data_IF_802645014353
#
_entry.id   IF_802645014353
#
_cell.length_a   1.000
_cell.length_b   1.000
_cell.length_c   1.000
_cell.angle_alpha   90.00
_cell.angle_beta   90.00
_cell.angle_gamma   90.00
#
_symmetry.space_group_name_H-M   'P 1'
#
loop_
_entity.id
_entity.type
_entity.pdbx_description
1 polymer ?
#
# COMPACT_ATOMS: atom_id res chain seq x y z
N UNK A 1 24.76 -2.28 10.35
CA UNK A 1 23.90 -0.63 10.07
C UNK A 1 25.25 0.28 10.26
N UNK A 2 25.49 1.27 9.67
CA UNK A 2 26.61 1.97 10.60
C UNK A 2 25.88 3.16 11.13
N UNK A 3 26.56 3.58 11.97
CA UNK A 3 26.44 4.64 12.75
C UNK A 3 25.69 6.19 12.49
N UNK A 4 26.27 6.51 11.35
CA UNK A 4 25.33 7.34 10.82
C UNK A 4 24.25 7.45 9.91
N UNK A 5 23.52 6.17 10.01
CA UNK A 5 22.00 6.12 9.41
C UNK A 5 21.55 5.48 11.08
N UNK A 6 22.19 5.17 11.74
CA UNK A 6 21.29 4.62 13.41
C UNK A 6 20.60 6.30 13.80
N UNK A 7 21.76 7.49 13.79
CA UNK A 7 21.62 8.64 14.01
C UNK A 7 20.38 9.41 13.34
N UNK A 8 20.47 9.33 11.92
CA UNK A 8 19.90 9.71 11.18
C UNK A 8 18.26 8.95 11.52
N UNK A 9 17.99 7.58 11.08
CA UNK A 9 16.53 7.39 12.16
C UNK A 9 15.79 7.43 13.35
N UNK A 10 16.81 8.20 14.53
CA UNK A 10 16.64 8.67 15.99
C UNK A 10 16.27 9.97 15.66
N UNK A 11 17.12 10.37 14.71
CA UNK A 11 16.36 11.80 14.66
C UNK A 11 15.21 12.06 13.91
N UNK A 12 15.12 11.38 12.70
CA UNK A 12 13.83 11.18 12.21
C UNK A 12 12.38 10.70 13.09
N UNK A 13 12.50 9.46 13.87
CA UNK A 13 11.67 9.52 14.56
C UNK A 13 11.51 9.89 15.98
N UNK A 14 12.09 11.31 16.39
CA UNK A 14 12.14 11.99 17.00
C UNK A 14 11.63 13.43 16.74
N UNK A 15 11.77 13.55 15.77
CA UNK A 15 10.63 14.83 15.03
C UNK A 15 9.65 14.27 15.05
N UNK A 16 9.09 13.27 14.46
CA UNK A 16 8.20 12.79 14.28
C UNK A 16 7.24 12.45 15.38
N UNK A 17 7.94 11.72 16.16
CA UNK A 17 6.98 12.37 17.74
C UNK A 17 6.77 13.55 18.16
N UNK A 18 7.95 14.73 18.26
CA UNK A 18 7.81 15.53 18.57
C UNK A 18 6.74 16.61 17.65
N UNK A 19 6.87 16.08 16.79
CA UNK A 19 5.59 16.98 16.05
C UNK A 19 4.21 16.14 15.61
N UNK A 20 4.04 14.95 16.19
CA UNK A 20 2.80 14.38 16.71
C UNK A 20 2.47 14.73 18.01
N UNK A 21 3.80 15.02 18.82
CA UNK A 21 2.91 15.45 19.95
C UNK A 21 2.86 17.20 20.12
N UNK A 22 3.30 17.76 19.28
CA UNK A 22 3.06 19.33 19.25
C UNK A 22 1.38 19.07 18.63
N UNK A 23 1.43 18.64 17.31
CA UNK A 23 0.08 18.53 16.93
C UNK A 23 -0.84 18.46 17.66
N UNK A 24 -0.89 17.26 18.44
CA UNK A 24 -1.85 16.93 19.47
C UNK A 24 -1.90 17.76 20.80
N UNK A 25 -0.97 18.48 21.61
CA UNK A 25 -0.73 19.70 22.48
C UNK A 25 -1.38 21.16 22.19
N UNK A 26 -1.16 21.39 20.72
CA UNK A 26 -1.87 22.45 19.82
C UNK A 26 -3.56 22.14 19.46
N UNK A 27 -3.80 20.87 19.48
CA UNK A 27 -4.90 21.34 18.42
C UNK A 27 -6.14 20.52 18.87
N UNK A 28 -5.79 19.56 20.08
CA UNK A 28 -6.52 18.68 21.03
C UNK A 28 -7.27 17.69 20.60
N UNK A 29 -6.44 17.01 19.26
CA UNK A 29 -7.02 16.27 18.16
C UNK A 29 -6.82 14.79 18.70
N UNK A 30 -8.32 14.81 19.41
CA UNK A 30 -8.56 13.47 19.81
C UNK A 30 -8.75 12.53 18.70
N UNK A 31 -8.89 11.27 18.62
CA UNK A 31 -9.38 9.76 17.89
C UNK A 31 -10.50 10.13 17.69
N UNK A 32 -11.51 10.23 18.72
CA UNK A 32 -13.26 10.79 18.54
C UNK A 32 -12.97 12.25 17.38
N UNK A 33 -12.42 12.59 17.45
CA UNK A 33 -12.47 14.31 16.75
C UNK A 33 -11.90 13.87 15.04
N UNK A 34 -11.04 13.33 15.48
CA UNK A 34 -10.75 12.57 13.97
C UNK A 34 -11.42 12.28 13.20
N UNK A 35 -12.44 10.71 13.42
CA UNK A 35 -13.45 10.21 13.55
C UNK A 35 -14.11 10.58 12.59
N UNK A 36 -14.97 11.57 13.96
CA UNK A 36 -15.95 12.22 13.57
C UNK A 36 -16.12 13.32 12.29
N UNK A 37 -14.86 14.25 12.18
CA UNK A 37 -14.45 14.75 11.38
C UNK A 37 -13.88 13.98 9.67
N UNK A 38 -14.08 12.79 9.54
CA UNK A 38 -13.77 11.69 8.64
C UNK A 38 -15.21 11.95 7.83
N UNK A 39 -16.32 11.07 9.04
CA UNK A 39 -17.91 11.25 8.84
C UNK A 39 -18.71 12.03 9.15
N UNK A 40 -18.06 13.60 8.83
CA UNK A 40 -19.05 14.14 8.85
C UNK A 40 -19.20 14.90 7.18
N UNK A 41 -18.13 14.18 6.13
CA UNK A 41 -18.61 14.05 5.37
C UNK A 41 -19.78 13.08 4.29
N UNK A 42 -20.18 12.67 5.30
CA UNK A 42 -21.12 11.40 5.22
C UNK A 42 -21.61 10.49 3.89
N UNK A 43 -22.02 10.40 2.84
CA UNK A 43 -22.17 9.52 2.25
C UNK A 43 -21.26 9.69 1.00
N UNK A 44 -20.55 10.84 0.59
CA UNK A 44 -19.17 11.42 -0.43
C UNK A 44 -18.04 10.95 0.60
N UNK A 45 -18.07 10.87 1.72
CA UNK A 45 -16.44 10.41 2.50
C UNK A 45 -15.93 9.40 1.71
N UNK A 46 -16.20 8.04 1.59
CA UNK A 46 -15.87 7.47 0.93
C UNK A 46 -15.42 7.46 -0.38
N UNK A 47 -15.79 8.17 -1.11
CA UNK A 47 -15.70 8.50 -2.42
C UNK A 47 -14.46 9.36 -2.32
N UNK A 48 -14.34 10.70 -1.88
CA UNK A 48 -13.48 11.62 -1.56
C UNK A 48 -12.08 10.55 -1.59
N UNK A 49 -12.28 9.80 -0.49
CA UNK A 49 -10.93 8.89 -0.31
C UNK A 49 -10.88 7.60 -0.91
N UNK A 50 -11.50 7.24 -1.74
CA UNK A 50 -10.85 6.57 -3.02
C UNK A 50 -10.34 7.60 -4.54
N UNK A 51 -10.97 8.28 -4.53
CA UNK A 51 -10.37 9.87 -4.79
C UNK A 51 -8.63 10.29 -5.00
N UNK A 52 -8.54 10.32 -3.38
CA UNK A 52 -7.47 10.90 -2.88
C UNK A 52 -6.15 9.52 -3.41
N UNK A 53 -6.61 8.41 -2.93
CA UNK A 53 -6.38 7.02 -3.02
C UNK A 53 -5.53 7.18 -4.36
N UNK A 54 -6.68 7.10 -5.45
CA UNK A 54 -6.02 7.39 -7.10
C UNK A 54 -5.32 8.05 -7.53
N UNK A 55 -4.91 9.45 -7.17
CA UNK A 55 -3.92 10.65 -7.42
C UNK A 55 -3.06 10.26 -6.53
N UNK A 56 -2.79 9.60 -5.32
CA UNK A 56 -1.71 9.07 -4.41
C UNK A 56 -0.53 8.52 -5.15
N UNK A 57 -0.31 7.46 -6.50
CA UNK A 57 0.77 7.84 -6.94
C UNK A 57 1.71 9.23 -7.23
N UNK A 58 0.60 10.28 -8.24
CA UNK A 58 1.53 10.78 -8.99
C UNK A 58 2.32 11.73 -7.45
N UNK A 59 1.42 11.78 -6.63
CA UNK A 59 2.14 13.09 -5.18
C UNK A 59 2.64 12.22 -4.42
N UNK A 60 3.37 10.63 -4.88
CA UNK A 60 4.12 9.57 -3.88
C UNK A 60 3.32 9.95 -2.53
N UNK A 61 2.39 9.78 -2.12
CA UNK A 61 1.65 10.07 -0.75
C UNK A 61 1.49 8.52 -0.32
N UNK A 62 1.74 8.44 1.28
CA UNK A 62 1.91 7.16 1.62
C UNK A 62 0.03 6.83 1.98
N UNK A 63 0.01 5.94 1.14
CA UNK A 63 -1.28 5.35 1.14
C UNK A 63 -1.88 4.46 1.91
N UNK A 64 -0.62 4.02 2.86
CA UNK A 64 -0.79 3.60 4.69
C UNK A 64 -1.96 4.34 5.24
N UNK A 65 -1.72 5.88 5.57
CA UNK A 65 -2.06 6.89 5.80
C UNK A 65 -3.83 6.75 6.04
N UNK A 66 -3.77 6.68 4.47
CA UNK A 66 -5.13 6.52 4.27
C UNK A 66 -6.14 5.50 4.27
N UNK A 67 -5.44 3.60 4.11
CA UNK A 67 -6.13 2.77 4.65
C UNK A 67 -5.92 2.71 6.05
N UNK A 68 -5.60 3.41 7.04
CA UNK A 68 -5.84 3.30 8.13
C UNK A 68 -6.42 4.13 8.65
N UNK A 69 -6.78 5.30 7.66
CA UNK A 69 -8.07 6.31 8.08
C UNK A 69 -9.25 5.79 7.88
N UNK A 70 -9.25 5.36 6.56
CA UNK A 70 -10.90 4.50 6.32
C UNK A 70 -11.34 3.24 7.05
N UNK A 71 -10.01 2.58 7.55
CA UNK A 71 -10.45 1.47 8.45
C UNK A 71 -10.98 2.04 10.13
N UNK A 72 -10.28 3.10 10.45
CA UNK A 72 -10.36 3.90 11.68
C UNK A 72 -11.91 4.39 11.65
N UNK A 73 -12.09 4.97 10.49
CA UNK A 73 -13.55 6.05 10.10
C UNK A 73 -14.56 4.95 10.39
N UNK A 74 -14.40 3.68 9.47
CA UNK A 74 -15.59 2.94 8.77
C UNK A 74 -15.83 1.40 9.75
N UNK A 75 -14.88 0.84 10.15
CA UNK A 75 -14.32 -0.38 10.72
C UNK A 75 -14.14 -1.13 9.61
N UNK A 76 -13.71 -2.66 9.77
CA UNK A 76 -13.40 -4.03 9.04
C UNK A 76 -13.44 -3.80 8.09
N UNK A 77 -14.82 -3.86 7.30
CA UNK A 77 -15.27 -4.57 6.48
C UNK A 77 -15.74 -3.41 5.75
N UNK A 78 -16.22 -2.28 6.07
CA UNK A 78 -16.33 -1.12 4.83
C UNK A 78 -15.49 -0.54 4.50
N UNK A 79 -14.02 -0.24 5.46
CA UNK A 79 -12.82 0.68 5.46
C UNK A 79 -12.19 -0.61 4.43
N UNK A 80 -12.27 -1.70 4.63
CA UNK A 80 -11.69 -3.04 3.65
C UNK A 80 -12.25 -2.49 2.30
N UNK A 81 -12.93 -2.86 2.24
CA UNK A 81 -14.22 -2.49 0.60
C UNK A 81 -13.27 -1.41 0.02
N UNK A 82 -13.33 0.39 1.33
CA UNK A 82 -13.22 1.42 0.15
C UNK A 82 -11.05 1.45 0.29
N UNK A 83 -10.46 0.56 0.94
CA UNK A 83 -9.08 0.77 0.59
C UNK A 83 -9.19 -0.51 -0.54
N UNK A 84 -9.37 -1.50 -1.00
CA UNK A 84 -9.59 -2.41 -1.72
C UNK A 84 -10.03 -1.32 -3.48
N UNK A 85 -10.93 -0.93 -2.76
CA UNK A 85 -11.75 -0.08 -4.50
C UNK A 85 -10.52 1.41 -4.80
N UNK A 86 -10.22 1.90 -3.51
CA UNK A 86 -9.23 3.43 -3.84
C UNK A 86 -7.25 2.64 -4.33
N UNK A 87 -7.51 1.73 -3.50
CA UNK A 87 -5.70 0.81 -3.96
C UNK A 87 -6.03 0.38 -5.31
N UNK A 88 -6.85 -0.41 -5.67
CA UNK A 88 -7.06 -0.55 -7.27
C UNK A 88 -7.04 0.14 -8.36
N UNK A 89 -8.08 1.58 -7.64
CA UNK A 89 -7.50 2.71 -8.57
C UNK A 89 -5.90 3.96 -8.42
N UNK A 90 -5.35 3.32 -7.70
CA UNK A 90 -4.42 3.91 -7.55
C UNK A 90 -3.51 2.78 -8.45
N UNK A 91 -3.66 1.75 -8.36
CA UNK A 91 -2.65 0.89 -9.48
C UNK A 91 -2.85 0.80 -10.47
N UNK A 92 -4.20 1.24 -11.40
CA UNK A 92 -4.73 1.32 -12.05
C UNK A 92 -4.04 2.62 -13.05
N UNK A 93 -4.14 3.89 -11.96
CA UNK A 93 -3.34 5.30 -12.10
C UNK A 93 -1.96 5.01 -12.66
N UNK A 94 -1.04 4.17 -11.73
CA UNK A 94 0.11 3.70 -12.36
C UNK A 94 0.02 2.99 -13.56
N UNK A 95 -0.35 2.40 -13.72
CA UNK A 95 -0.76 0.95 -14.81
C UNK A 95 -0.18 1.93 -15.66
N UNK A 96 -1.39 2.88 -16.01
CA UNK A 96 -1.73 3.79 -16.73
C UNK A 96 -0.43 4.51 -17.48
N UNK A 97 -0.22 5.14 -15.99
CA UNK A 97 1.39 5.89 -15.89
C UNK A 97 2.73 5.22 -16.75
N UNK A 98 2.78 4.16 -16.41
CA UNK A 98 3.70 3.48 -16.88
C UNK A 98 3.74 2.72 -18.58
N UNK A 99 2.15 2.86 -18.73
CA UNK A 99 1.79 2.35 -20.33
C UNK A 99 2.07 3.23 -21.06
N UNK A 100 1.93 4.37 -20.89
CA UNK A 100 1.85 5.44 -21.92
C UNK A 100 3.36 6.31 -21.45
N UNK A 101 3.45 7.18 -20.01
CA UNK A 101 4.92 7.61 -19.99
C UNK A 101 6.09 6.89 -19.39
N UNK A 102 5.84 5.46 -19.29
CA UNK A 102 7.08 5.32 -18.92
C UNK A 102 7.93 5.01 -20.09
N UNK A 103 8.31 5.00 -21.33
CA UNK A 103 9.22 4.98 -22.24
C UNK A 103 10.02 6.37 -22.46
N UNK A 104 9.33 7.37 -22.05
CA UNK A 104 9.34 8.83 -22.83
C UNK A 104 10.37 9.40 -21.03
N UNK A 105 10.22 8.65 -19.99
CA UNK A 105 11.02 9.49 -18.80
C UNK A 105 11.86 8.14 -18.28
N UNK A 106 11.53 7.07 -18.41
CA UNK A 106 12.92 6.07 -17.97
C UNK A 106 13.68 5.01 -19.44
N UNK A 107 13.77 5.94 -20.38
CA UNK A 107 13.88 4.82 -21.26
C UNK A 107 13.84 3.20 -21.53
N UNK A 108 12.70 2.53 -20.49
CA UNK A 108 12.44 1.46 -20.20
C UNK A 108 13.02 0.33 -20.88
N UNK A 109 12.56 0.38 -22.26
CA UNK A 109 13.40 -0.46 -23.25
C UNK A 109 14.77 -0.83 -23.54
N UNK A 110 15.50 0.32 -22.90
CA UNK A 110 16.70 0.24 -23.13
C UNK A 110 18.07 -0.37 -21.44
N UNK A 111 17.06 -0.46 -20.99
CA UNK A 111 17.36 -1.69 -19.33
C UNK A 111 17.46 -2.81 -19.76
N UNK A 112 18.31 -3.58 -19.59
CA UNK A 112 18.51 -4.57 -19.97
C UNK A 112 17.91 -6.01 -18.49
N UNK A 113 17.42 -5.33 -17.37
CA UNK A 113 16.32 -5.32 -16.66
C UNK A 113 14.88 -5.43 -17.04
N UNK A 114 14.53 -4.52 -18.01
CA UNK A 114 13.62 -4.59 -18.42
C UNK A 114 13.06 -5.69 -19.30
N UNK A 115 13.70 -5.86 -20.00
CA UNK A 115 13.83 -6.91 -21.53
C UNK A 115 13.50 -8.12 -20.70
N UNK A 116 14.37 -8.26 -19.48
CA UNK A 116 14.35 -10.03 -18.38
C UNK A 116 12.86 -9.95 -17.51
N UNK A 117 12.25 -8.75 -17.48
CA UNK A 117 11.08 -8.71 -16.98
C UNK A 117 10.29 -9.00 -17.67
N UNK A 118 10.33 -8.16 -18.90
CA UNK A 118 9.23 -8.46 -20.11
C UNK A 118 9.14 -9.93 -20.59
N UNK A 119 10.16 -10.36 -20.81
CA UNK A 119 10.16 -11.96 -21.25
C UNK A 119 9.08 -12.71 -20.19
N UNK A 120 9.71 -12.75 -18.68
CA UNK A 120 9.37 -13.68 -17.86
C UNK A 120 8.21 -13.28 -17.57
N UNK A 121 7.06 -12.20 -18.03
CA UNK A 121 6.00 -11.91 -17.65
C UNK A 121 5.04 -12.67 -18.70
N UNK A 122 5.95 -13.10 -19.74
CA UNK A 122 5.08 -13.62 -21.10
C UNK A 122 4.62 -15.11 -20.73
N UNK A 123 3.04 -15.33 -21.11
CA UNK A 123 2.17 -16.04 -20.49
C UNK A 123 2.06 -16.53 -19.05
N UNK A 124 2.18 -16.00 -18.06
CA UNK A 124 1.83 -15.70 -16.43
C UNK A 124 1.41 -14.51 -16.10
N UNK A 125 1.62 -13.59 -16.69
CA UNK A 125 1.15 -11.88 -16.54
C UNK A 125 0.20 -11.75 -14.87
N UNK A 126 -0.62 -12.79 -14.82
CA UNK A 126 -1.47 -12.66 -13.60
C UNK A 126 -0.64 -13.20 -12.35
N UNK A 127 -0.19 -14.28 -12.53
CA UNK A 127 0.68 -14.95 -11.48
C UNK A 127 1.57 -14.32 -10.77
N UNK A 128 2.51 -13.47 -11.56
CA UNK A 128 3.79 -13.11 -11.46
C UNK A 128 3.33 -11.56 -10.46
N UNK A 129 2.29 -10.59 -10.85
CA UNK A 129 1.69 -9.62 -9.98
C UNK A 129 1.26 -10.07 -8.94
N UNK A 130 0.24 -10.98 -8.74
CA UNK A 130 -0.39 -11.97 -7.66
C UNK A 130 0.94 -12.08 -6.53
N UNK A 131 1.73 -12.85 -6.92
CA UNK A 131 3.32 -13.08 -6.03
C UNK A 131 3.65 -11.60 -5.69
N UNK A 132 3.67 -10.57 -6.28
CA UNK A 132 4.82 -9.33 -5.59
C UNK A 132 4.04 -8.81 -5.13
N UNK A 133 2.51 -8.83 -5.32
CA UNK A 133 2.00 -8.14 -4.41
C UNK A 133 1.56 -8.92 -2.77
N UNK A 134 1.76 -10.46 -2.80
CA UNK A 134 1.22 -11.44 -1.88
C UNK A 134 2.66 -11.12 -1.03
N UNK A 135 3.76 -11.01 -1.62
CA UNK A 135 5.22 -10.85 -1.03
C UNK A 135 5.87 -9.26 -1.59
N UNK A 136 5.49 -8.73 -1.23
CA UNK A 136 5.81 -6.96 -1.64
C UNK A 136 7.68 -6.40 -1.64
N UNK A 137 7.93 -7.52 -2.50
CA UNK A 137 9.68 -7.39 -3.33
C UNK A 137 10.34 -5.89 -3.46
N UNK A 138 8.57 -5.91 -4.46
CA UNK A 138 8.84 -4.00 -5.17
C UNK A 138 7.81 -3.23 -4.17
N UNK A 139 7.90 -2.11 -4.57
CA UNK A 139 6.76 -1.05 -3.72
C UNK A 139 5.14 -0.93 -4.48
N UNK A 140 4.49 -0.61 -4.02
CA UNK A 140 3.01 -0.79 -4.42
C UNK A 140 3.17 -0.17 -5.77
N UNK A 141 3.19 1.33 -5.99
CA UNK A 141 3.52 1.82 -6.65
C UNK A 141 4.34 1.66 -7.77
N UNK A 142 5.84 1.10 -7.83
CA UNK A 142 6.70 0.94 -8.15
C UNK A 142 6.48 -0.60 -9.36
N UNK A 143 5.61 -1.44 -8.65
CA UNK A 143 5.14 -2.55 -9.43
C UNK A 143 4.11 -2.14 -10.34
N UNK A 144 2.73 -1.36 -9.82
CA UNK A 144 1.91 -0.65 -10.89
C UNK A 144 2.39 0.22 -12.29
N UNK A 145 4.00 0.82 -11.52
CA UNK A 145 4.37 1.61 -13.17
C UNK A 145 5.25 0.62 -13.99
N UNK A 146 5.86 -0.73 -13.40
CA UNK A 146 6.51 -1.79 -13.93
C UNK A 146 5.81 -2.52 -14.82
N UNK A 147 4.14 -3.02 -14.25
CA UNK A 147 3.47 -3.77 -14.79
C UNK A 147 2.66 -3.06 -16.22
N UNK A 148 2.48 -1.42 -16.47
CA UNK A 148 2.46 -0.50 -17.26
C UNK A 148 3.20 -0.71 -18.08
N UNK A 149 4.46 -0.65 -18.21
CA UNK A 149 6.08 -0.76 -18.81
C UNK A 149 6.02 -1.79 -19.93
N UNK A 150 5.58 -2.74 -18.89
CA UNK A 150 6.07 -4.41 -19.44
C UNK A 150 4.81 -4.72 -19.96
N UNK A 151 3.64 -4.40 -20.10
CA UNK A 151 2.54 -4.13 -20.86
C UNK A 151 1.52 -5.51 -21.04
N UNK A 152 1.91 -5.88 -19.10
CA UNK A 152 1.00 -6.89 -19.00
C UNK A 152 -0.49 -6.54 -18.98
N UNK A 153 -1.36 -7.55 -19.22
CA UNK A 153 -2.42 -7.57 -19.32
C UNK A 153 -3.40 -6.94 -18.18
N UNK A 154 -4.29 -6.01 -18.75
CA UNK A 154 -4.75 -5.06 -18.07
C UNK A 154 -5.66 -5.65 -16.99
N UNK A 155 -6.45 -6.74 -17.12
CA UNK A 155 -7.26 -7.80 -16.77
C UNK A 155 -6.91 -8.42 -15.32
N UNK A 156 -5.68 -9.18 -16.28
CA UNK A 156 -4.79 -10.15 -15.00
C UNK A 156 -3.85 -8.63 -14.19
N UNK A 157 -3.69 -7.76 -14.26
CA UNK A 157 -3.46 -6.63 -13.50
C UNK A 157 -4.04 -6.45 -12.29
N UNK A 158 -5.56 -5.78 -12.91
CA UNK A 158 -6.86 -5.56 -12.17
C UNK A 158 -6.94 -6.58 -11.26
N UNK A 159 -7.13 -7.82 -11.40
CA UNK A 159 -7.88 -9.11 -10.66
C UNK A 159 -6.49 -9.76 -9.66
N UNK A 160 -5.30 -9.47 -10.01
CA UNK A 160 -4.00 -10.26 -9.41
C UNK A 160 -3.90 -9.08 -8.51
N UNK A 161 -3.89 -7.69 -8.40
CA UNK A 161 -3.94 -6.54 -7.35
C UNK A 161 -4.88 -6.59 -6.80
N UNK A 162 -6.12 -6.96 -7.09
CA UNK A 162 -7.45 -7.07 -6.11
C UNK A 162 -7.06 -8.29 -4.86
N UNK A 163 -7.26 -9.41 -5.78
CA UNK A 163 -6.66 -10.78 -5.23
C UNK A 163 -5.68 -10.85 -3.93
N UNK A 164 -4.25 -10.36 -4.81
CA UNK A 164 -3.04 -10.33 -4.02
C UNK A 164 -3.11 -9.43 -2.56
N UNK A 165 -3.72 -8.27 -2.93
CA UNK A 165 -3.72 -7.40 -1.91
C UNK A 165 -4.89 -7.74 -0.66
N UNK A 166 -5.51 -8.22 -0.76
CA UNK A 166 -6.59 -8.88 0.19
C UNK A 166 -6.05 -9.24 2.06
N UNK A 167 -5.15 -10.02 1.55
CA UNK A 167 -4.61 -10.58 3.28
C UNK A 167 -3.62 -9.30 3.96
N UNK A 168 -3.22 -8.41 3.22
CA UNK A 168 -2.89 -7.26 3.31
C UNK A 168 -3.56 -5.92 4.09
N UNK A 169 -4.63 -5.40 2.94
CA UNK A 169 -5.58 -4.70 3.28
C UNK A 169 -6.53 -4.96 4.72
N UNK A 170 -6.62 -6.76 4.79
CA UNK A 170 -7.42 -7.35 5.80
C UNK A 170 -6.38 -6.55 7.24
N UNK A 171 -5.39 -7.43 7.04
CA UNK A 171 -4.83 -6.96 8.17
C UNK A 171 -4.67 -5.26 8.48
N UNK A 172 -4.13 -4.34 7.92
CA UNK A 172 -4.63 -2.69 8.18
C UNK A 172 -5.98 -2.24 8.03
N UNK A 173 -7.24 -2.83 7.80
CA UNK A 173 -8.12 -2.87 8.46
C UNK A 173 -8.62 -3.46 10.12
N UNK A 174 -8.09 -4.10 10.67
CA UNK A 174 -7.84 -4.91 12.02
C UNK A 174 -7.16 -3.47 12.44
N UNK A 175 -5.92 -3.27 12.26
CA UNK A 175 -5.25 -2.56 13.04
C UNK A 175 -6.22 -0.79 12.75
N UNK A 176 -6.12 -0.22 11.21
CA UNK A 176 -7.23 0.79 11.80
C UNK A 176 -8.72 1.01 13.10
N UNK A 177 -9.18 -0.17 12.47
CA UNK A 177 -10.32 -0.55 13.45
C UNK A 177 -10.06 -0.46 15.03
N UNK A 178 -9.02 -1.15 15.36
CA UNK A 178 -8.40 -1.34 16.40
C UNK A 178 -8.38 0.03 17.42
N UNK A 179 -6.81 0.59 16.81
CA UNK A 179 -7.05 2.20 16.93
C UNK A 179 -8.38 2.99 17.25
N UNK A 180 -9.38 2.88 16.51
CA UNK A 180 -10.52 3.80 16.74
C UNK A 180 -11.23 2.82 18.12
N UNK A 181 -11.60 1.65 18.14
CA UNK A 181 -12.28 1.03 19.49
C UNK A 181 -11.35 0.70 20.67
N UNK A 182 -10.18 1.05 20.57
CA UNK A 182 -9.32 0.68 21.85
C UNK A 182 -8.95 -0.99 22.58
N UNK A 183 -9.67 -1.55 21.83
CA UNK A 183 -10.10 -2.88 22.22
C UNK A 183 -8.65 -3.61 22.19
N UNK A 184 -8.83 -4.69 23.20
CA UNK A 184 -7.26 -5.04 23.97
C UNK A 184 -7.17 -6.29 22.82
N UNK A 185 -8.74 -6.70 22.86
CA UNK A 185 -8.70 -8.22 21.95
C UNK A 185 -8.39 -8.30 20.45
N UNK A 186 -9.08 -6.77 19.79
CA UNK A 186 -8.71 -6.17 18.51
C UNK A 186 -7.37 -6.39 18.41
N UNK A 187 -6.86 -5.14 19.00
CA UNK A 187 -5.57 -5.00 18.91
C UNK A 187 -4.55 -6.12 18.59
N UNK A 188 -4.71 -7.37 19.96
CA UNK A 188 -3.95 -8.56 19.52
C UNK A 188 -3.72 -9.38 18.77
N UNK A 189 -5.65 -9.11 17.67
CA UNK A 189 -5.80 -10.16 16.66
C UNK A 189 -5.03 -9.54 15.87
N UNK A 190 -5.28 -7.82 15.84
CA UNK A 190 -4.70 -7.41 14.68
C UNK A 190 -2.95 -7.40 14.40
N UNK A 191 -2.41 -7.54 15.99
CA UNK A 191 -0.67 -7.44 16.00
C UNK A 191 -0.21 -9.07 15.21
N UNK A 192 -1.22 -10.15 16.10
CA UNK A 192 -1.12 -11.48 15.63
C UNK A 192 -1.14 -11.53 14.04
N UNK A 193 -1.90 -11.12 13.44
CA UNK A 193 -2.61 -11.33 11.98
C UNK A 193 -0.86 -10.46 10.88
N UNK A 194 -0.62 -9.41 11.68
CA UNK A 194 0.26 -8.60 10.74
C UNK A 194 1.40 -9.56 11.06
N UNK A 195 1.90 -9.70 12.35
CA UNK A 195 2.93 -10.50 12.15
C UNK A 195 3.56 -11.81 11.55
N UNK A 196 2.07 -12.56 11.87
CA UNK A 196 2.20 -13.64 10.43
C UNK A 196 1.94 -13.92 9.23
N UNK A 197 1.47 -12.07 8.31
CA UNK A 197 1.97 -12.08 7.08
C UNK A 197 3.31 -11.77 6.89
N UNK A 198 3.92 -10.27 7.96
CA UNK A 198 5.26 -10.32 8.13
C UNK A 198 6.38 -11.38 7.67
N UNK A 199 5.78 -12.33 8.84
CA UNK A 199 6.79 -13.50 8.91
C UNK A 199 6.59 -14.94 7.14
N UNK A 200 5.23 -14.82 6.97
CA UNK A 200 5.39 -15.47 6.26
C UNK A 200 6.01 -14.50 4.84
N UNK A 201 5.78 -13.62 4.67
CA UNK A 201 6.67 -12.97 3.56
C UNK A 201 7.64 -13.02 3.73
N UNK A 202 8.29 -12.75 5.08
CA UNK A 202 10.16 -12.86 5.05
C UNK A 202 10.25 -14.49 4.75
N UNK A 203 9.83 -15.39 5.11
CA UNK A 203 10.25 -16.92 4.99
C UNK A 203 10.06 -17.14 3.58
N UNK A 204 9.17 -16.58 2.51
CA UNK A 204 8.78 -17.21 0.93
C UNK A 204 9.70 -16.03 0.32
N UNK A 205 10.13 -15.34 0.77
CA UNK A 205 11.18 -13.77 0.13
C UNK A 205 11.80 -14.48 -0.52
N UNK A 206 12.89 -15.13 -0.01
CA UNK A 206 13.95 -15.85 -0.90
C UNK A 206 13.55 -16.94 -1.44
N UNK A 207 12.79 -17.45 -1.47
CA UNK A 207 12.08 -18.74 -2.53
C UNK A 207 11.44 -17.90 -3.59
N UNK A 208 10.59 -16.84 -3.61
CA UNK A 208 10.42 -15.96 -4.39
C UNK A 208 10.72 -14.49 -5.08
N UNK A 209 11.99 -14.67 -4.31
CA UNK A 209 13.51 -13.75 -5.14
C UNK A 209 13.99 -14.49 -6.29
N UNK A 210 14.50 -15.94 -5.68
CA UNK A 210 15.00 -16.71 -6.97
C UNK A 210 14.20 -17.55 -7.91
N UNK A 211 12.56 -17.49 -7.84
CA UNK A 211 11.42 -18.09 -8.78
C UNK A 211 11.61 -17.03 -9.77
N UNK A 212 11.56 -15.92 -8.85
CA UNK A 212 11.70 -14.51 -10.19
C UNK A 212 12.77 -14.07 -10.50
N UNK A 213 13.99 -14.58 -10.16
CA UNK A 213 15.19 -14.50 -10.90
C UNK A 213 15.77 -13.30 -10.22
N UNK A 214 15.00 -12.50 -9.43
CA UNK A 214 15.63 -10.95 -8.62
C UNK A 214 16.95 -11.16 -7.53
#
# INVERSE_FOLDING_TARGET
MNKKNILRTVLFLGLFIALAWFVRSRFDVSADNIRSYILSFGAIGPLIFMGLYAIGPIVVFPTSVLSLAAAFAYGIWPGMLYIVIGATGAGITGYIMGRFFGDSVLKFHQSKWAGNIYERMQGQDFLYVFILRLIPLVGFDILSYLAGMTRVKFLSFVLATVIGMLPGTFAYSLVGTSLASGDRTLILIAFSVFTLLLVTTYLFRNKVRTWLKL
#
